data_IF_587131760151
#
_entry.id   IF_587131760151
#
_cell.length_a   1.000
_cell.length_b   1.000
_cell.length_c   1.000
_cell.angle_alpha   90.00
_cell.angle_beta   90.00
_cell.angle_gamma   90.00
#
_symmetry.space_group_name_H-M   'P 1'
#
loop_
_entity.id
_entity.type
_entity.pdbx_description
1 polymer ?
#
# COMPACT_ATOMS: atom_id res chain seq x y z
N UNK A 1 -2.90 -32.22 36.95
CA UNK A 1 -3.76 -32.06 35.78
C UNK A 1 -3.19 -30.53 36.04
N UNK A 2 -2.34 -29.14 36.92
CA UNK A 2 -2.33 -28.13 36.37
C UNK A 2 -1.55 -27.74 35.00
N UNK A 3 -0.30 -28.65 34.84
CA UNK A 3 0.69 -27.63 34.09
C UNK A 3 0.09 -28.18 32.18
N UNK A 4 -1.39 -29.24 32.16
CA UNK A 4 -1.81 -28.82 30.86
C UNK A 4 -2.26 -27.74 30.55
N UNK A 5 -3.11 -26.96 31.51
CA UNK A 5 -3.96 -25.95 31.44
C UNK A 5 -3.26 -24.76 30.57
N UNK A 6 -2.23 -24.10 31.85
CA UNK A 6 -0.98 -23.23 31.25
C UNK A 6 -0.40 -23.59 30.05
N UNK A 7 -0.14 -24.63 29.07
CA UNK A 7 -0.13 -24.70 27.79
C UNK A 7 -0.69 -24.54 26.94
N UNK A 8 -1.98 -24.93 27.27
CA UNK A 8 -3.08 -24.40 26.21
C UNK A 8 -3.23 -23.06 26.31
N UNK A 9 -3.32 -22.53 27.48
CA UNK A 9 -3.39 -20.87 27.60
C UNK A 9 -2.56 -20.47 26.55
N UNK A 10 -1.15 -20.61 27.54
CA UNK A 10 -0.57 -20.22 26.20
C UNK A 10 -0.24 -20.36 25.27
N UNK A 11 -0.39 -21.66 24.40
CA UNK A 11 -0.68 -21.82 22.80
C UNK A 11 -2.11 -20.65 22.33
N UNK A 12 -2.79 -20.29 22.88
CA UNK A 12 -3.83 -20.04 22.39
C UNK A 12 -4.00 -18.44 22.69
N UNK A 13 -2.88 -18.11 23.15
CA UNK A 13 -2.14 -16.37 23.34
C UNK A 13 -1.23 -16.82 22.40
N UNK A 14 -0.51 -17.43 22.21
CA UNK A 14 0.72 -17.64 21.10
C UNK A 14 -0.21 -17.37 19.70
N UNK A 15 -1.09 -18.35 19.51
CA UNK A 15 -2.14 -18.00 18.38
C UNK A 15 -2.99 -16.97 18.17
N UNK A 16 -3.40 -16.24 18.51
CA UNK A 16 -4.36 -15.07 19.42
C UNK A 16 -3.57 -13.64 18.63
N UNK A 17 -2.13 -13.70 19.45
CA UNK A 17 -1.02 -13.22 18.92
C UNK A 17 -0.68 -12.91 17.37
N UNK A 18 -0.32 -14.06 17.00
CA UNK A 18 -0.55 -14.41 15.49
C UNK A 18 -1.17 -13.97 14.25
N UNK A 19 -2.51 -13.98 15.21
CA UNK A 19 -3.87 -13.19 14.09
C UNK A 19 -4.06 -11.73 14.02
N UNK A 20 -3.24 -11.16 15.32
CA UNK A 20 -3.41 -9.20 15.35
C UNK A 20 -2.13 -8.81 14.23
N UNK A 21 -2.38 -9.10 13.09
CA UNK A 21 -1.73 -8.28 11.88
C UNK A 21 -1.92 -6.89 11.88
N UNK A 22 -1.99 -6.16 13.06
CA UNK A 22 -2.03 -4.78 13.15
C UNK A 22 -2.11 -4.55 11.60
N UNK A 23 -2.54 -3.23 11.02
CA UNK A 23 -2.12 -2.56 9.97
C UNK A 23 -1.28 -1.86 10.75
N UNK A 24 -0.20 -1.82 9.87
CA UNK A 24 0.88 -0.68 10.45
C UNK A 24 0.52 0.34 9.56
N UNK A 25 -0.03 1.51 10.17
CA UNK A 25 -0.13 2.56 9.23
C UNK A 25 0.79 3.40 8.88
N UNK A 26 1.22 3.50 7.35
CA UNK A 26 2.34 4.11 6.51
C UNK A 26 2.83 5.73 6.93
N UNK A 27 1.46 6.27 7.21
CA UNK A 27 1.13 7.69 7.02
C UNK A 27 -0.21 8.18 8.13
N UNK A 28 0.01 8.68 8.38
CA UNK A 28 -1.68 9.39 8.51
C UNK A 28 -2.59 10.75 7.70
N UNK A 29 -1.06 10.84 6.60
CA UNK A 29 -1.42 11.96 5.71
C UNK A 29 -1.24 11.66 4.20
N UNK A 30 -1.99 11.65 3.19
CA UNK A 30 -1.91 11.84 1.90
C UNK A 30 -1.96 12.90 0.65
N UNK A 31 -1.43 13.00 -0.29
CA UNK A 31 -1.91 13.75 -0.88
C UNK A 31 -2.46 13.13 -2.06
N UNK A 32 -3.66 13.82 -2.99
CA UNK A 32 -3.79 12.85 -4.03
C UNK A 32 -4.78 14.07 -5.05
N UNK A 33 -5.17 13.77 -6.17
CA UNK A 33 -5.60 14.48 -6.83
C UNK A 33 -7.10 15.46 -6.71
N UNK A 34 -7.35 14.52 -6.44
CA UNK A 34 -8.90 15.13 -6.03
C UNK A 34 -8.98 14.51 -4.33
N UNK A 35 -10.44 14.73 -3.59
CA UNK A 35 -10.58 14.52 -2.39
C UNK A 35 -10.83 13.51 -2.34
N UNK A 36 -11.22 12.56 -2.92
CA UNK A 36 -11.53 10.89 -3.31
C UNK A 36 -10.19 10.05 -3.63
N UNK A 37 -9.33 10.77 -3.66
CA UNK A 37 -8.27 9.94 -4.81
C UNK A 37 -8.53 9.22 -5.90
N UNK A 38 -9.34 9.35 -6.57
CA UNK A 38 -9.80 8.79 -7.56
C UNK A 38 -8.87 8.99 -9.13
N UNK A 39 -8.52 10.09 -8.76
CA UNK A 39 -7.91 10.53 -10.38
C UNK A 39 -6.29 10.34 -10.32
N UNK A 40 -6.03 9.62 -11.22
CA UNK A 40 -4.61 9.44 -11.71
C UNK A 40 -3.37 10.96 -11.40
N UNK A 41 -3.17 11.20 -10.68
CA UNK A 41 -2.05 12.40 -10.69
C UNK A 41 -0.69 12.43 -11.81
N UNK A 42 -0.23 11.54 -12.44
CA UNK A 42 0.79 11.40 -13.29
C UNK A 42 1.23 9.90 -12.92
N UNK A 43 1.89 10.03 -14.58
CA UNK A 43 2.22 8.62 -14.99
C UNK A 43 4.22 8.86 -14.83
N UNK A 44 4.65 7.51 -14.43
CA UNK A 44 6.17 7.37 -13.56
C UNK A 44 6.19 6.30 -14.70
N UNK A 45 7.82 6.08 -14.79
CA UNK A 45 8.96 4.74 -15.30
C UNK A 45 9.26 4.31 -13.95
N UNK A 46 9.41 3.25 -14.50
CA UNK A 46 10.24 2.38 -13.04
C UNK A 46 11.74 2.58 -13.65
N UNK A 47 12.50 3.32 -12.72
CA UNK A 47 14.14 3.41 -12.87
C UNK A 47 15.33 2.23 -12.29
N UNK A 48 14.03 1.41 -11.33
CA UNK A 48 14.81 0.35 -10.78
C UNK A 48 13.87 -0.95 -10.54
N UNK A 49 14.63 -2.42 -10.59
CA UNK A 49 13.61 -3.02 -10.32
C UNK A 49 13.49 -3.03 -7.85
N UNK A 50 11.88 -3.49 -8.18
CA UNK A 50 11.36 -2.80 -7.04
C UNK A 50 10.55 -4.61 -6.77
N UNK A 51 11.25 -4.91 -5.56
CA UNK A 51 10.32 -6.08 -4.64
C UNK A 51 9.60 -5.56 -3.55
N UNK A 52 8.56 -5.59 -3.17
CA UNK A 52 7.37 -4.92 -1.89
C UNK A 52 7.87 -5.64 -0.98
N UNK A 53 8.03 -5.39 0.37
CA UNK A 53 8.27 -6.18 1.16
C UNK A 53 7.09 -6.88 1.81
N UNK A 54 5.91 -6.59 1.56
CA UNK A 54 4.71 -7.32 1.68
C UNK A 54 3.88 -7.23 0.82
N UNK A 55 2.19 -7.62 0.82
CA UNK A 55 1.43 -7.49 -0.54
C UNK A 55 0.45 -5.65 -0.55
N UNK A 56 1.24 -5.03 0.35
CA UNK A 56 0.44 -3.43 0.37
C UNK A 56 1.19 -2.62 -0.83
N UNK A 57 2.63 -3.16 -1.35
CA UNK A 57 3.53 -3.09 -2.17
C UNK A 57 3.32 -3.54 -3.29
N UNK A 58 3.75 -2.63 -4.18
CA UNK A 58 3.64 -2.52 -5.94
C UNK A 58 5.11 -3.31 -6.37
N UNK A 59 5.09 -4.65 -6.86
CA UNK A 59 6.04 -5.35 -7.69
C UNK A 59 6.53 -4.87 -9.26
N UNK A 60 7.97 -4.42 -9.07
CA UNK A 60 8.09 -3.92 -10.76
C UNK A 60 9.08 -3.91 -11.22
N UNK A 61 9.45 -3.91 -12.15
CA UNK A 61 10.65 -3.88 -12.78
C UNK A 61 10.98 -2.72 -13.70
N UNK A 62 12.66 -2.18 -13.81
CA UNK A 62 12.69 -0.83 -14.37
C UNK A 62 12.33 -1.58 -15.94
N UNK A 63 11.77 0.01 -16.31
CA UNK A 63 10.65 0.38 -17.33
C UNK A 63 9.77 0.39 -17.54
N UNK A 64 8.75 -0.62 -16.72
CA UNK A 64 7.82 -0.78 -16.45
C UNK A 64 6.69 0.88 -15.64
N UNK A 65 5.71 0.53 -16.70
CA UNK A 65 5.15 2.28 -16.36
C UNK A 65 4.22 2.00 -14.76
N UNK A 66 4.10 3.41 -14.12
CA UNK A 66 3.02 3.01 -13.01
C UNK A 66 2.08 4.44 -13.30
N UNK A 67 0.61 4.64 -13.05
CA UNK A 67 -0.40 5.22 -12.90
C UNK A 67 -0.18 5.92 -11.37
N UNK A 68 0.15 7.19 -11.12
CA UNK A 68 0.26 7.04 -9.85
C UNK A 68 -1.08 8.13 -9.15
N UNK A 69 -1.26 7.75 -8.37
CA UNK A 69 -2.88 8.03 -7.16
C UNK A 69 -3.04 8.68 -6.09
N UNK A 70 -1.59 8.77 -5.57
CA UNK A 70 -1.74 9.51 -4.03
C UNK A 70 -0.09 9.38 -4.13
N UNK A 71 -0.02 10.00 -2.78
CA UNK A 71 1.40 10.47 -2.32
C UNK A 71 1.56 10.21 -0.84
N UNK A 72 1.98 9.74 -0.02
CA UNK A 72 1.98 9.69 1.36
C UNK A 72 2.66 10.98 1.70
N UNK A 73 2.55 11.46 2.91
CA UNK A 73 3.23 13.02 3.16
C UNK A 73 3.21 13.27 4.53
N UNK A 74 3.77 13.95 5.10
CA UNK A 74 4.25 14.35 6.41
C UNK A 74 5.03 13.24 7.41
N UNK A 75 4.42 12.06 7.78
CA UNK A 75 5.57 11.29 8.47
C UNK A 75 6.13 9.98 7.45
N UNK A 76 6.11 10.09 6.43
CA UNK A 76 6.83 9.44 5.12
C UNK A 76 5.86 10.10 4.30
N UNK A 77 7.22 11.02 3.38
CA UNK A 77 6.90 11.22 1.82
C UNK A 77 7.41 10.22 1.04
N UNK A 78 8.09 9.28 1.21
CA UNK A 78 8.81 8.08 0.37
C UNK A 78 8.03 7.54 0.08
N UNK A 79 6.47 7.06 -0.07
CA UNK A 79 5.88 6.22 -0.62
C UNK A 79 4.98 7.01 -1.10
N UNK A 80 4.75 6.53 -2.93
CA UNK A 80 3.54 6.77 -3.56
C UNK A 80 2.48 5.73 -3.68
N UNK A 81 1.75 5.39 -4.12
CA UNK A 81 0.66 4.36 -4.43
C UNK A 81 0.28 5.03 -6.05
N UNK A 82 0.48 3.58 -6.73
CA UNK A 82 -0.32 3.30 -7.92
C UNK A 82 -0.45 2.32 -8.29
N UNK A 83 -0.88 2.01 -9.40
CA UNK A 83 -1.03 1.01 -10.49
C UNK A 83 -0.42 0.81 -11.65
N UNK A 84 0.21 -0.83 -11.78
CA UNK A 84 0.62 -1.40 -13.09
C UNK A 84 -0.48 -2.35 -13.31
N UNK A 85 -1.01 -1.96 -14.54
CA UNK A 85 -1.72 -2.54 -15.23
C UNK A 85 -3.25 -2.70 -13.78
N UNK A 86 -3.54 -4.51 -12.98
CA UNK A 86 -4.15 -4.89 -12.60
C UNK A 86 -3.37 -4.88 -10.96
N UNK A 87 -2.57 -4.84 -11.28
CA UNK A 87 -1.74 -4.96 -9.52
C UNK A 87 -1.75 -3.30 -8.83
N UNK A 88 -1.88 -2.89 -7.56
CA UNK A 88 -1.96 -1.83 -7.19
C UNK A 88 -1.26 -1.99 -5.69
N UNK A 89 -0.56 -0.62 -5.14
CA UNK A 89 0.41 -0.82 -4.04
C UNK A 89 1.22 0.29 -3.89
N UNK A 90 2.09 0.25 -2.88
CA UNK A 90 2.77 1.64 -2.37
C UNK A 90 3.76 0.80 -2.99
N UNK A 91 4.80 2.01 -3.62
CA UNK A 91 5.90 2.00 -4.13
C UNK A 91 7.32 3.17 -3.64
N UNK A 92 8.40 3.66 -3.23
CA UNK A 92 9.29 4.24 -2.90
C UNK A 92 9.63 5.39 -4.20
N UNK A 93 9.13 6.70 -4.31
CA UNK A 93 9.12 7.16 -4.96
C UNK A 93 10.61 7.58 -5.76
N UNK A 94 12.03 7.59 -4.96
CA UNK A 94 12.79 7.10 -5.53
C UNK A 94 13.40 5.92 -7.17
N UNK A 95 12.33 4.62 -6.90
CA UNK A 95 12.40 3.94 -7.92
C UNK A 95 11.81 4.06 -9.04
N UNK A 96 11.38 5.18 -9.49
CA UNK A 96 11.21 5.90 -10.55
C UNK A 96 10.81 7.05 -10.96
N UNK A 97 10.49 7.67 -12.33
CA UNK A 97 10.76 9.00 -12.66
C UNK A 97 9.05 9.61 -13.59
N UNK A 98 9.10 10.18 -13.40
CA UNK A 98 7.76 11.35 -13.24
C UNK A 98 8.02 11.35 -14.73
N UNK A 99 7.13 11.14 -16.15
CA UNK A 99 7.17 11.19 -17.25
C UNK A 99 5.89 12.37 -18.23
N UNK A 100 4.95 12.08 -17.21
CA UNK A 100 3.86 12.86 -17.42
C UNK A 100 2.93 13.58 -15.91
N UNK A 101 2.99 14.98 -15.97
CA UNK A 101 1.55 15.12 -14.70
C UNK A 101 0.28 15.49 -15.59
N UNK A 102 -0.70 14.45 -14.68
CA UNK A 102 -1.91 15.26 -15.36
C UNK A 102 -2.69 16.31 -14.00
N UNK A 103 -2.42 16.35 -13.16
CA UNK A 103 -2.75 16.92 -11.80
C UNK A 103 -1.64 17.87 -11.66
N UNK A 104 -1.64 18.95 -11.64
CA UNK A 104 -0.41 20.04 -10.93
C UNK A 104 -0.93 20.20 -9.39
N UNK A 105 -2.48 20.20 -8.73
CA UNK A 105 -2.54 20.86 -7.82
C UNK A 105 -2.96 19.93 -7.08
N UNK A 106 -2.58 19.47 -5.71
CA UNK A 106 -2.73 18.09 -5.16
C UNK A 106 -3.62 18.90 -3.84
N UNK A 107 -4.72 17.95 -3.25
CA UNK A 107 -4.92 18.39 -2.16
C UNK A 107 -4.24 17.13 -1.06
N UNK A 108 -4.30 17.52 0.22
CA UNK A 108 -3.68 16.84 1.67
C UNK A 108 -5.14 16.29 1.99
N UNK A 109 -4.81 14.88 2.52
CA UNK A 109 -6.27 14.29 3.17
C UNK A 109 -5.43 13.27 3.89
N UNK A 110 -6.91 12.90 5.27
CA UNK A 110 -6.31 11.63 5.91
C UNK A 110 -6.27 10.59 4.94
N UNK A 111 -5.49 8.94 5.30
CA UNK A 111 -5.53 8.03 5.02
C UNK A 111 -6.39 7.30 5.64
N UNK A 112 -7.08 6.28 5.35
CA UNK A 112 -8.13 5.22 5.64
C UNK A 112 -7.74 4.09 6.27
N UNK A 113 -7.81 3.65 7.34
CA UNK A 113 -7.32 2.05 7.18
C UNK A 113 -7.22 1.06 6.10
N UNK A 114 -8.36 1.09 5.40
CA UNK A 114 -8.55 0.94 3.78
C UNK A 114 -7.53 0.91 2.97
N UNK A 115 -6.60 2.17 3.38
CA UNK A 115 -5.64 2.10 2.18
C UNK A 115 -4.23 1.62 2.75
N UNK A 116 -4.21 0.64 4.28
CA UNK A 116 -3.21 -0.03 4.42
C UNK A 116 -3.37 -1.58 4.37
N UNK A 117 -5.04 -1.92 3.64
CA UNK A 117 -5.48 -3.30 3.81
C UNK A 117 -4.11 -4.00 2.51
N UNK A 118 -4.27 -5.20 2.60
CA UNK A 118 -3.91 -5.85 1.00
C UNK A 118 -5.18 -6.49 0.59
N UNK A 119 -5.36 -5.81 -0.47
CA UNK A 119 -6.08 -6.37 -1.58
C UNK A 119 -6.24 -7.40 -1.89
N UNK A 120 -6.62 -8.91 -1.05
CA UNK A 120 -6.68 -9.95 -2.28
C UNK A 120 -7.53 -10.52 -3.06
N UNK A 121 -6.77 -10.69 -3.85
CA UNK A 121 -7.61 -10.90 -5.71
C UNK A 121 -8.62 -12.12 -5.14
N UNK A 122 -9.53 -12.02 -4.15
CA UNK A 122 -10.99 -13.05 -4.49
C UNK A 122 -10.87 -12.84 -6.04
N UNK A 123 -10.79 -13.59 -6.73
CA UNK A 123 -11.52 -13.82 -7.61
C UNK A 123 -12.79 -14.06 -7.85
N UNK A 124 -13.71 -12.31 -8.19
CA UNK A 124 -14.68 -12.18 -8.55
C UNK A 124 -14.82 -13.30 -9.81
N UNK A 125 -15.58 -13.94 -9.25
CA UNK A 125 -16.02 -15.18 -10.78
C UNK A 125 -17.57 -13.87 -10.86
N UNK A 126 -17.41 -13.11 -11.79
CA UNK A 126 -18.79 -12.51 -12.62
C UNK A 126 -19.41 -13.64 -13.08
N UNK A 127 -20.91 -14.25 -12.56
CA UNK A 127 -21.99 -15.05 -12.86
C UNK A 127 -22.41 -14.44 -13.77
#
# INVERSE_FOLDING_TARGET
MSRILDQRILLLVISFSASVQSTKVLSEWKKCGDLECEKAMSRVQATTDYLGPDCRYLNFKTGEEIMVYSKLSRQNENLWTGSKGKDFGYFPRDAVKVEEVFIGEEVEVLTKETDFLCLHEDKYVFE
#
